data_IF_767012449653
#
_entry.id   IF_767012449653
#
_cell.length_a   1.000
_cell.length_b   1.000
_cell.length_c   1.000
_cell.angle_alpha   90.00
_cell.angle_beta   90.00
_cell.angle_gamma   90.00
#
_symmetry.space_group_name_H-M   'P 1'
#
loop_
_entity.id
_entity.type
_entity.pdbx_description
1 polymer ?
#
# COMPACT_ATOMS: atom_id res chain seq x y z
N UNK A 1 22.52 -8.77 -1.48
CA UNK A 1 22.88 -8.24 -2.51
C UNK A 1 21.14 -6.93 -1.71
N UNK A 2 20.59 -6.02 -0.92
CA UNK A 2 20.08 -5.82 -0.73
C UNK A 2 20.06 -4.08 -2.20
N UNK A 3 19.30 -4.57 -3.23
CA UNK A 3 19.16 -3.50 -4.47
C UNK A 3 18.56 -2.71 -3.16
N UNK A 4 18.49 -1.00 -3.30
CA UNK A 4 17.67 -0.44 -2.87
C UNK A 4 16.41 -0.07 -2.51
N UNK A 5 15.62 -0.48 -1.73
CA UNK A 5 13.97 -1.27 -1.97
C UNK A 5 13.29 -0.41 -1.96
N UNK A 6 13.79 1.08 -1.15
CA UNK A 6 12.80 2.06 -1.43
C UNK A 6 13.04 2.77 -2.74
N UNK A 7 11.95 3.28 -3.40
CA UNK A 7 12.01 4.42 -4.03
C UNK A 7 12.30 4.91 -5.72
N UNK A 8 12.90 3.50 -5.91
CA UNK A 8 13.26 3.60 -7.34
C UNK A 8 12.19 2.48 -8.39
N UNK A 9 11.29 3.45 -8.64
CA UNK A 9 10.22 3.11 -9.70
C UNK A 9 10.52 1.87 -10.36
N UNK A 10 9.23 0.96 -9.97
CA UNK A 10 8.95 -0.04 -11.07
C UNK A 10 7.23 -0.47 -10.34
N UNK A 11 6.94 0.43 -9.98
CA UNK A 11 5.17 0.91 -9.88
C UNK A 11 5.08 1.79 -11.35
N UNK A 12 4.25 0.80 -12.04
CA UNK A 12 3.36 1.67 -13.20
C UNK A 12 2.76 2.72 -13.26
N UNK A 13 3.65 3.94 -13.52
CA UNK A 13 2.77 5.30 -13.21
C UNK A 13 1.87 5.89 -13.99
N UNK A 14 0.86 4.83 -14.64
CA UNK A 14 -0.04 5.69 -15.67
C UNK A 14 -1.45 5.10 -15.29
N UNK A 15 -1.47 4.74 -13.57
CA UNK A 15 -2.66 4.01 -13.05
C UNK A 15 -3.29 5.08 -12.45
N UNK A 16 -4.21 5.25 -11.95
CA UNK A 16 -5.26 6.15 -11.87
C UNK A 16 -6.08 6.20 -10.68
N UNK A 17 -6.43 4.91 -10.28
CA UNK A 17 -7.51 4.37 -9.17
C UNK A 17 -6.86 2.83 -8.74
N UNK A 18 -6.74 3.27 -7.64
CA UNK A 18 -6.36 1.39 -6.69
C UNK A 18 -7.21 0.99 -6.57
N UNK A 19 -8.66 1.19 -6.71
CA UNK A 19 -9.91 0.28 -6.76
C UNK A 19 -9.80 -1.05 -7.67
N UNK A 20 -9.58 -0.80 -8.36
CA UNK A 20 -8.81 -1.69 -9.77
C UNK A 20 -8.00 -2.79 -9.51
N UNK A 21 -7.10 -2.38 -8.61
CA UNK A 21 -6.37 -3.35 -8.06
C UNK A 21 -7.13 -4.42 -7.03
N UNK A 22 -8.24 -3.94 -6.53
CA UNK A 22 -9.03 -4.90 -5.53
C UNK A 22 -9.99 -5.64 -6.35
N UNK A 23 -10.79 -5.38 -7.69
CA UNK A 23 -11.04 -5.67 -8.53
C UNK A 23 -10.29 -6.99 -9.08
N UNK A 24 -8.87 -6.64 -9.43
CA UNK A 24 -7.82 -7.68 -9.99
C UNK A 24 -8.03 -9.03 -8.71
N UNK A 25 -7.76 -8.51 -7.76
CA UNK A 25 -7.72 -9.52 -6.71
C UNK A 25 -9.00 -10.33 -6.65
N UNK A 26 -10.22 -10.00 -6.51
CA UNK A 26 -11.61 -10.67 -6.28
C UNK A 26 -11.14 -11.65 -7.96
N UNK A 27 -11.14 -11.27 -9.33
CA UNK A 27 -11.12 -11.90 -10.63
C UNK A 27 -10.28 -12.84 -10.01
N UNK A 28 -9.15 -13.09 -9.41
CA UNK A 28 -7.77 -14.05 -9.20
C UNK A 28 -8.29 -14.37 -7.80
N UNK A 29 -9.18 -14.55 -7.16
CA UNK A 29 -9.30 -15.07 -5.79
C UNK A 29 -9.17 -16.74 -5.28
N UNK A 30 -9.87 -17.25 -6.48
CA UNK A 30 -9.99 -19.00 -6.40
C UNK A 30 -8.90 -19.58 -7.99
N UNK A 31 -8.69 -18.52 -8.69
CA UNK A 31 -8.15 -18.69 -9.95
C UNK A 31 -6.71 -18.47 -10.31
N UNK A 32 -6.30 -19.08 -10.79
CA UNK A 32 -4.72 -19.03 -12.01
C UNK A 32 -5.17 -18.48 -13.34
N UNK A 33 -5.18 -16.97 -13.94
CA UNK A 33 -5.79 -16.80 -14.98
C UNK A 33 -4.60 -16.16 -16.15
N UNK A 34 -4.52 -16.56 -17.43
CA UNK A 34 -4.24 -16.13 -18.57
C UNK A 34 -3.94 -14.47 -18.63
N UNK A 35 -2.95 -13.47 -18.83
CA UNK A 35 -3.13 -12.65 -18.93
C UNK A 35 -4.48 -11.72 -20.01
N UNK A 36 -4.67 -12.46 -21.28
CA UNK A 36 -5.17 -11.99 -21.89
C UNK A 36 -7.11 -12.14 -21.48
N UNK A 37 -6.93 -13.80 -20.45
CA UNK A 37 -8.13 -13.71 -19.66
C UNK A 37 -8.91 -12.69 -18.53
N UNK A 38 -7.46 -12.06 -17.72
CA UNK A 38 -7.78 -11.63 -16.71
C UNK A 38 -8.19 -9.68 -17.19
N UNK A 39 -7.67 -9.73 -18.39
CA UNK A 39 -7.68 -8.59 -19.21
C UNK A 39 -8.63 -8.33 -19.33
N UNK A 40 -9.32 -8.97 -20.27
CA UNK A 40 -10.88 -8.94 -21.05
C UNK A 40 -12.00 -8.90 -19.52
N UNK A 41 -11.38 -9.95 -18.51
CA UNK A 41 -12.67 -9.75 -17.30
C UNK A 41 -12.25 -8.19 -16.89
N UNK A 42 -11.55 -7.72 -16.64
CA UNK A 42 -11.46 -6.47 -16.07
C UNK A 42 -12.01 -5.56 -16.74
N UNK A 43 -12.10 -5.82 -17.91
CA UNK A 43 -12.37 -4.42 -19.03
C UNK A 43 -14.17 -4.66 -18.68
N UNK A 44 -14.10 -5.94 -18.94
CA UNK A 44 -16.08 -6.19 -18.40
C UNK A 44 -16.51 -5.68 -17.06
N UNK A 45 -15.89 -6.20 -16.06
CA UNK A 45 -15.87 -5.38 -14.99
C UNK A 45 -16.07 -3.91 -14.76
N UNK A 46 -14.88 -3.37 -15.38
CA UNK A 46 -14.99 -1.85 -15.53
C UNK A 46 -16.48 -1.49 -16.44
N UNK A 47 -16.67 -2.05 -17.18
CA UNK A 47 -17.63 -1.77 -18.40
C UNK A 47 -19.10 -1.83 -17.42
N UNK A 48 -19.04 -2.72 -16.44
CA UNK A 48 -20.24 -3.23 -15.61
C UNK A 48 -20.35 -2.20 -14.49
N UNK A 49 -19.12 -1.42 -14.08
CA UNK A 49 -19.32 -1.05 -12.93
C UNK A 49 -19.37 1.09 -13.62
N UNK A 50 -19.51 1.39 -14.86
CA UNK A 50 -19.68 2.51 -15.56
C UNK A 50 -20.07 3.56 -14.79
N UNK A 51 -21.30 3.13 -14.17
CA UNK A 51 -22.06 4.50 -13.42
C UNK A 51 -21.59 4.53 -11.88
N UNK A 52 -21.28 3.59 -11.16
CA UNK A 52 -20.39 4.06 -9.91
C UNK A 52 -18.81 4.70 -10.35
N UNK A 53 -18.45 4.56 -11.17
CA UNK A 53 -17.14 5.98 -11.77
C UNK A 53 -17.58 6.74 -11.98
N UNK A 54 -18.40 7.13 -12.69
CA UNK A 54 -18.78 8.41 -13.02
C UNK A 54 -19.46 9.06 -11.91
N UNK A 55 -20.03 8.60 -10.58
CA UNK A 55 -20.40 9.34 -9.25
C UNK A 55 -19.04 9.44 -8.64
N UNK A 56 -18.18 8.60 -8.95
CA UNK A 56 -16.70 9.18 -7.88
C UNK A 56 -15.97 10.29 -7.90
N UNK A 57 -15.15 10.41 -6.69
CA UNK A 57 -14.72 11.90 -7.33
C UNK A 57 -13.55 11.53 -8.65
N UNK A 58 -13.54 12.86 -9.13
CA UNK A 58 -12.48 12.75 -10.13
C UNK A 58 -12.19 11.40 -11.39
N UNK A 59 -13.30 11.37 -11.96
CA UNK A 59 -13.59 10.23 -13.08
C UNK A 59 -12.74 9.64 -14.14
N UNK A 60 -11.52 9.93 -13.52
CA UNK A 60 -9.89 9.93 -14.83
C UNK A 60 -9.29 8.60 -14.48
N UNK A 61 -9.10 7.97 -15.42
CA UNK A 61 -8.28 6.55 -15.10
C UNK A 61 -9.34 5.33 -15.32
N UNK A 62 -10.56 5.36 -15.85
CA UNK A 62 -11.18 4.46 -16.69
C UNK A 62 -10.82 3.31 -17.22
N UNK A 63 -11.26 2.09 -17.39
CA UNK A 63 -10.50 1.11 -18.25
C UNK A 63 -11.83 1.13 -19.34
N UNK A 64 -10.78 1.84 -20.89
CA UNK A 64 -12.12 1.37 -21.89
C UNK A 64 -11.90 0.40 -22.48
N UNK A 65 -12.68 -0.72 -23.14
CA UNK A 65 -12.18 -1.68 -23.84
C UNK A 65 -11.41 -1.22 -25.46
N UNK A 66 -10.55 -1.63 -25.45
CA UNK A 66 -9.47 -1.45 -26.48
C UNK A 66 -8.71 -2.75 -27.15
N UNK A 67 -8.55 -2.86 -28.35
CA UNK A 67 -8.25 -3.83 -29.30
C UNK A 67 -6.62 -4.61 -28.51
N UNK A 68 -5.88 -3.34 -27.85
CA UNK A 68 -4.77 -3.69 -27.52
C UNK A 68 -4.40 -3.93 -25.57
N UNK A 69 -6.41 -3.65 -25.45
CA UNK A 69 -6.10 -3.89 -23.45
C UNK A 69 -4.76 -2.96 -22.89
N UNK A 70 -4.69 -2.05 -23.05
CA UNK A 70 -3.46 -1.50 -22.56
C UNK A 70 -4.11 -0.69 -20.82
N UNK A 71 -5.58 -0.69 -20.78
CA UNK A 71 -5.49 -0.14 -19.75
C UNK A 71 -6.06 -1.30 -18.78
N UNK A 72 -6.38 -2.46 -18.86
CA UNK A 72 -6.28 -3.24 -17.71
C UNK A 72 -4.69 -3.97 -17.78
N UNK A 73 -3.74 -4.06 -18.71
CA UNK A 73 -2.85 -4.35 -18.75
C UNK A 73 -1.93 -3.63 -17.75
N UNK A 74 -1.87 -1.98 -17.97
CA UNK A 74 -1.48 -1.11 -16.73
C UNK A 74 -1.46 -1.54 -14.86
N UNK A 75 -2.99 -1.61 -14.62
CA UNK A 75 -3.48 -2.15 -13.42
C UNK A 75 -2.94 -3.33 -13.33
N UNK A 76 -3.24 -4.24 -13.75
CA UNK A 76 -2.04 -5.64 -13.86
C UNK A 76 -1.06 -5.62 -13.61
N UNK A 77 0.33 -4.52 -14.41
CA UNK A 77 1.40 -4.42 -13.95
C UNK A 77 1.39 -3.47 -12.32
N UNK A 78 0.78 -2.59 -12.38
CA UNK A 78 0.52 -1.96 -10.96
C UNK A 78 0.62 -3.32 -9.62
N UNK A 79 -0.82 -4.03 -9.95
CA UNK A 79 -0.63 -5.02 -8.70
C UNK A 79 0.60 -6.02 -8.51
N UNK A 80 1.01 -6.47 -9.82
CA UNK A 80 2.76 -6.96 -9.66
C UNK A 80 3.49 -6.23 -9.12
N UNK A 81 3.74 -5.03 -9.07
CA UNK A 81 4.37 -4.05 -8.85
C UNK A 81 4.56 -3.80 -7.19
N UNK A 82 3.22 -3.87 -6.83
CA UNK A 82 3.19 -3.65 -5.37
C UNK A 82 2.97 -4.98 -4.70
N UNK A 83 3.33 -6.42 -5.72
CA UNK A 83 3.73 -7.60 -4.75
C UNK A 83 1.98 -8.54 -4.49
N UNK A 84 1.00 -8.18 -5.01
CA UNK A 84 -0.05 -8.23 -4.82
C UNK A 84 -0.73 -9.62 -5.85
N UNK A 85 -0.07 -9.30 -6.78
CA UNK A 85 -0.51 -10.34 -8.23
C UNK A 85 1.11 -11.19 -8.48
N UNK A 86 1.16 -12.11 -8.98
CA UNK A 86 2.37 -12.72 -9.07
C UNK A 86 2.14 -13.11 -10.61
N UNK A 87 3.21 -13.69 -11.73
CA UNK A 87 3.19 -13.15 -13.09
C UNK A 87 3.47 -15.04 -13.00
N UNK A 88 3.45 -15.67 -13.71
CA UNK A 88 4.58 -17.08 -13.79
C UNK A 88 3.87 -17.74 -15.56
N UNK A 89 4.60 -17.37 -16.32
CA UNK A 89 4.80 -18.02 -17.48
C UNK A 89 3.39 -17.52 -18.21
N UNK A 90 2.75 -16.64 -18.00
CA UNK A 90 2.26 -15.82 -18.87
C UNK A 90 0.67 -15.70 -18.03
N UNK A 91 0.82 -16.52 -17.08
CA UNK A 91 -0.37 -16.31 -16.18
C UNK A 91 -0.61 -15.52 -14.77
N UNK A 92 -1.28 -15.47 -14.48
CA UNK A 92 -1.54 -14.20 -12.99
C UNK A 92 -2.59 -14.98 -12.02
N UNK A 93 -1.86 -14.89 -10.95
CA UNK A 93 -2.35 -15.12 -9.75
C UNK A 93 -1.80 -14.50 -8.22
N UNK A 94 -2.79 -14.55 -7.51
CA UNK A 94 -2.54 -13.40 -6.06
C UNK A 94 -1.38 -14.42 -5.13
N UNK A 95 -0.56 -13.11 -5.02
CA UNK A 95 0.14 -13.72 -3.86
C UNK A 95 -0.40 -14.00 -2.84
N UNK A 96 0.83 -14.10 -1.55
CA UNK A 96 0.19 -14.48 -0.16
C UNK A 96 -0.09 -12.80 0.57
N UNK A 97 0.67 -12.02 0.00
CA UNK A 97 0.68 -10.80 0.40
C UNK A 97 -1.00 -10.29 -0.58
N UNK A 98 -1.17 -10.31 -1.85
CA UNK A 98 -2.23 -10.08 -2.21
C UNK A 98 -3.82 -10.60 -1.44
N UNK A 99 -3.12 -12.13 -0.71
CA UNK A 99 -4.57 -13.23 0.32
C UNK A 99 -4.65 -12.29 1.36
N UNK A 100 -3.88 -11.69 1.88
CA UNK A 100 -4.07 -10.73 3.11
C UNK A 100 -5.48 -9.89 3.22
N UNK A 101 -5.87 -9.35 1.93
CA UNK A 101 -6.84 -8.34 1.43
C UNK A 101 -8.03 -9.27 1.16
N UNK A 102 -7.76 -10.38 0.65
CA UNK A 102 -9.09 -11.12 -0.08
C UNK A 102 -10.54 -10.98 1.22
N UNK A 103 -10.05 -11.57 2.24
CA UNK A 103 -11.19 -11.62 3.54
C UNK A 103 -11.86 -10.12 3.78
N UNK A 104 -11.34 -9.41 3.61
CA UNK A 104 -12.13 -7.71 3.38
C UNK A 104 -12.78 -7.29 2.19
N UNK A 105 -12.43 -7.94 0.96
CA UNK A 105 -12.95 -7.67 -0.03
C UNK A 105 -14.37 -7.54 -0.36
N UNK A 106 -15.09 -8.64 -0.01
CA UNK A 106 -16.50 -8.80 0.44
C UNK A 106 -17.89 -8.16 0.95
N UNK A 107 -16.98 -7.02 1.32
CA UNK A 107 -18.16 -6.42 2.30
C UNK A 107 -19.34 -5.36 1.55
N UNK A 108 -20.33 -6.18 0.79
CA UNK A 108 -21.56 -5.92 0.72
C UNK A 108 -22.16 -5.45 -1.03
N UNK A 109 -23.30 -5.27 -1.54
CA UNK A 109 -23.81 -4.74 -2.80
C UNK A 109 -23.82 -3.53 -2.97
N UNK A 110 -23.94 -3.03 -2.25
CA UNK A 110 -24.36 -1.80 -2.38
C UNK A 110 -22.87 -0.34 -2.13
N UNK A 111 -21.95 -0.69 -2.26
CA UNK A 111 -21.30 0.62 -2.15
C UNK A 111 -20.07 0.33 -3.36
N UNK A 112 -20.09 1.52 -3.96
CA UNK A 112 -19.31 1.92 -5.02
C UNK A 112 -17.51 0.96 -4.57
N UNK A 113 -17.27 0.38 -6.03
CA UNK A 113 -16.07 -0.29 -5.95
C UNK A 113 -14.42 0.23 -5.98
N UNK A 114 -15.12 1.38 -5.99
CA UNK A 114 -13.65 2.68 -6.53
C UNK A 114 -13.58 3.30 -4.97
N UNK A 115 -14.69 3.33 -3.73
CA UNK A 115 -14.38 4.02 -2.87
C UNK A 115 -13.79 2.59 -1.80
N UNK A 116 -12.17 2.74 -1.80
CA UNK A 116 -11.38 2.24 -1.03
C UNK A 116 -12.37 1.64 0.38
N UNK A 117 -12.31 0.78 1.15
CA UNK A 117 -12.56 0.33 2.86
C UNK A 117 -11.39 0.61 3.85
N UNK A 118 -11.51 0.75 4.70
CA UNK A 118 -10.34 0.85 5.44
C UNK A 118 -9.31 -0.33 5.27
N UNK A 119 -9.60 -1.28 5.25
CA UNK A 119 -8.24 -2.37 5.14
C UNK A 119 -7.66 -2.33 3.68
N UNK A 120 -8.33 -1.70 2.53
CA UNK A 120 -7.79 -1.60 1.41
C UNK A 120 -6.70 -0.47 1.46
N UNK A 121 -7.79 1.11 2.16
CA UNK A 121 -6.72 2.27 2.48
C UNK A 121 -5.46 1.93 3.09
N UNK A 122 -5.61 1.14 4.40
CA UNK A 122 -4.19 0.77 5.06
C UNK A 122 -3.41 -0.08 4.41
N UNK A 123 -3.67 -1.07 3.32
CA UNK A 123 -2.75 -2.01 2.80
C UNK A 123 -2.22 -1.39 1.47
N UNK A 124 -3.26 -0.27 0.69
CA UNK A 124 -2.56 0.10 -0.45
C UNK A 124 -1.67 1.54 -0.21
N UNK A 125 -1.84 1.66 0.78
CA UNK A 125 -1.17 3.22 1.34
C UNK A 125 0.10 2.67 2.28
N UNK A 126 -0.02 1.35 2.30
CA UNK A 126 1.63 0.83 2.95
C UNK A 126 2.73 -0.13 2.13
N UNK A 127 1.96 -0.55 1.00
CA UNK A 127 2.87 -1.00 0.09
C UNK A 127 3.32 0.11 -1.09
N UNK A 128 2.14 1.48 -0.91
CA UNK A 128 2.66 2.42 -1.96
C UNK A 128 3.78 3.25 -0.97
N UNK A 129 3.93 2.83 0.23
CA UNK A 129 5.05 3.66 0.95
C UNK A 129 6.17 2.91 1.24
N UNK A 130 6.06 1.00 1.17
CA UNK A 130 7.29 0.65 0.50
C UNK A 130 7.85 0.30 -0.84
N UNK A 131 6.75 1.10 -1.42
CA UNK A 131 7.16 0.86 -3.38
C UNK A 131 7.58 2.01 -3.80
N UNK A 132 7.22 3.12 -3.26
CA UNK A 132 6.77 4.27 -4.49
C UNK A 132 7.68 5.61 -3.44
N UNK A 133 7.65 5.51 -2.31
CA UNK A 133 7.96 6.67 -0.99
C UNK A 133 8.36 7.71 -1.38
N UNK A 134 9.48 7.66 -2.37
CA UNK A 134 10.19 9.34 -2.47
C UNK A 134 9.35 10.22 -3.43
N UNK A 135 8.56 9.58 -4.11
CA UNK A 135 7.87 10.72 -5.36
C UNK A 135 6.15 10.82 -4.69
N UNK A 136 5.86 9.82 -3.73
CA UNK A 136 4.70 9.51 -3.10
C UNK A 136 4.52 10.76 -2.30
N UNK A 137 5.76 10.54 -1.25
CA UNK A 137 5.85 11.63 -0.34
C UNK A 137 6.09 12.95 -0.84
N UNK A 138 6.86 13.42 -1.80
CA UNK A 138 6.89 14.27 -2.45
C UNK A 138 6.01 15.22 -2.19
N UNK A 139 4.63 14.32 -3.34
CA UNK A 139 3.97 14.90 -3.85
C UNK A 139 2.52 15.31 -2.38
N UNK A 140 2.53 14.47 -1.52
CA UNK A 140 2.15 15.14 0.05
C UNK A 140 2.65 16.54 0.49
N UNK A 141 3.92 16.47 0.52
CA UNK A 141 4.59 17.41 0.61
C UNK A 141 4.58 18.57 -0.04
N UNK A 142 4.76 18.84 -1.07
CA UNK A 142 3.89 20.11 -1.71
C UNK A 142 2.79 20.31 -1.32
N UNK A 143 1.68 19.67 -1.57
CA UNK A 143 0.45 19.78 -1.11
C UNK A 143 0.25 20.36 0.59
N UNK A 144 1.06 20.14 1.18
CA UNK A 144 1.19 20.41 2.45
C UNK A 144 2.11 22.10 3.15
N UNK A 145 2.80 22.29 2.30
CA UNK A 145 3.89 22.49 2.19
C UNK A 145 3.67 24.44 1.28
N UNK A 146 3.43 23.83 0.09
CA UNK A 146 3.63 24.80 -1.04
C UNK A 146 2.19 25.31 -1.58
N UNK A 147 0.63 24.68 -1.56
CA UNK A 147 -0.30 25.17 -1.54
C UNK A 147 -0.63 25.46 -2.98
N UNK A 148 -0.81 24.55 -3.72
CA UNK A 148 -0.64 24.43 -5.07
C UNK A 148 -1.62 25.13 -5.49
N UNK A 149 -2.07 25.52 -6.50
CA UNK A 149 -3.49 26.80 -6.92
C UNK A 149 -3.82 25.80 -8.18
N UNK A 150 -3.36 24.80 -8.52
CA UNK A 150 -3.77 23.78 -10.00
C UNK A 150 -2.81 22.77 -9.44
N UNK A 151 -3.19 21.82 -10.60
CA UNK A 151 -2.23 20.53 -11.10
C UNK A 151 -1.25 20.68 -11.61
N UNK A 152 -1.36 21.78 -12.09
CA UNK A 152 0.26 23.08 -12.89
C UNK A 152 1.12 23.31 -12.52
N UNK A 153 0.46 23.59 -11.04
CA UNK A 153 1.75 24.20 -10.33
C UNK A 153 2.57 22.80 -9.43
N UNK A 154 1.50 22.39 -8.81
CA UNK A 154 1.78 20.70 -8.01
C UNK A 154 2.96 20.31 -9.06
N UNK A 155 2.63 20.34 -10.45
CA UNK A 155 3.92 19.48 -11.44
C UNK A 155 4.97 20.72 -11.82
N UNK A 156 4.44 21.51 -11.48
CA UNK A 156 5.94 22.82 -11.42
C UNK A 156 6.71 22.71 -10.50
N UNK A 157 6.26 22.54 -8.97
CA UNK A 157 7.34 22.43 -7.62
C UNK A 157 7.85 20.99 -7.61
N UNK A 158 7.11 19.76 -8.53
CA UNK A 158 7.66 18.41 -8.03
C UNK A 158 9.22 18.33 -8.18
N UNK A 159 9.29 18.56 -9.04
CA UNK A 159 10.96 18.62 -9.67
C UNK A 159 12.01 19.02 -8.88
N UNK A 160 11.54 20.07 -7.95
CA UNK A 160 12.79 20.69 -6.92
C UNK A 160 12.43 19.95 -5.79
N UNK A 161 11.65 20.17 -5.52
CA UNK A 161 11.25 19.48 -3.99
C UNK A 161 11.41 17.93 -4.29
N UNK A 162 11.39 17.21 -5.06
CA UNK A 162 11.82 15.59 -5.51
C UNK A 162 13.42 15.82 -5.46
N UNK A 163 13.99 16.81 -6.12
CA UNK A 163 15.35 16.75 -5.63
C UNK A 163 16.24 17.40 -4.19
N UNK A 164 15.24 17.78 -3.47
CA UNK A 164 15.79 17.76 -2.30
C UNK A 164 15.35 16.92 -1.76
N UNK A 165 14.40 15.90 -1.84
CA UNK A 165 14.05 14.86 -0.77
C UNK A 165 14.78 14.12 -1.43
N UNK A 166 15.50 13.36 -2.38
CA UNK A 166 16.79 12.78 -2.90
C UNK A 166 17.88 12.97 -2.42
N UNK A 167 18.68 14.37 -2.08
CA UNK A 167 19.47 15.12 -1.71
C UNK A 167 19.17 14.83 -0.11
N UNK A 168 18.19 14.97 0.52
CA UNK A 168 18.30 14.41 2.12
C UNK A 168 18.36 13.27 2.11
N UNK A 169 17.41 12.37 1.35
CA UNK A 169 18.13 10.63 1.33
C UNK A 169 19.53 10.24 0.90
N UNK A 170 20.30 10.97 0.02
CA UNK A 170 21.51 10.47 0.29
C UNK A 170 22.60 10.59 1.34
N UNK A 171 22.11 12.03 2.12
CA UNK A 171 22.51 12.39 3.19
C UNK A 171 23.24 11.40 4.51
N UNK A 172 22.12 10.78 4.82
CA UNK A 172 21.48 9.39 5.69
C UNK A 172 21.89 8.24 5.02
N UNK A 173 22.08 8.19 3.65
CA UNK A 173 21.84 6.65 3.59
C UNK A 173 23.96 6.25 3.04
N UNK A 174 23.38 4.36 3.31
CA UNK A 174 24.76 4.25 3.65
C UNK A 174 25.31 4.36 1.87
N UNK A 175 26.43 4.15 1.74
CA UNK A 175 27.29 4.39 0.76
C UNK A 175 26.69 3.76 -0.80
N UNK A 176 26.26 2.74 -0.68
CA UNK A 176 25.68 1.83 -2.10
C UNK A 176 24.54 2.16 -2.00
N UNK A 177 23.83 2.37 -1.23
CA UNK A 177 21.87 2.98 -1.52
C UNK A 177 22.39 4.33 -1.88
N UNK A 178 23.66 5.45 -1.84
CA UNK A 178 23.83 6.73 -1.64
C UNK A 178 23.94 6.77 -3.30
N UNK A 179 24.82 5.51 -3.89
CA UNK A 179 24.98 5.53 -5.50
C UNK A 179 23.89 5.59 -6.28
N UNK A 180 22.76 4.75 -5.59
CA UNK A 180 21.79 4.49 -6.61
C UNK A 180 20.74 5.44 -6.45
N UNK A 181 20.39 6.24 -5.06
CA UNK A 181 20.00 7.67 -5.13
C UNK A 181 20.36 8.78 -6.09
N UNK A 182 21.83 8.75 -6.04
CA UNK A 182 22.37 9.82 -7.18
C UNK A 182 22.31 9.33 -8.45
N UNK A 183 21.86 7.78 -8.84
CA UNK A 183 21.44 7.74 -10.32
C UNK A 183 20.12 8.25 -11.06
N UNK A 184 19.16 7.95 -9.52
CA UNK A 184 17.97 8.73 -9.57
C UNK A 184 17.92 10.18 -9.86
N UNK A 185 18.95 10.71 -9.10
CA UNK A 185 18.57 12.31 -8.77
C UNK A 185 19.04 12.89 -9.93
N UNK A 186 20.52 12.41 -10.71
CA UNK A 186 21.07 12.54 -12.50
C UNK A 186 19.97 12.55 -13.07
N UNK A 187 19.10 11.41 -13.35
CA UNK A 187 17.86 11.09 -14.31
C UNK A 187 16.64 12.29 -13.82
N UNK A 188 16.17 12.86 -12.78
CA UNK A 188 15.63 14.25 -12.64
C UNK A 188 15.98 15.43 -12.58
N UNK A 189 17.38 15.53 -12.64
CA UNK A 189 17.71 16.97 -13.22
C UNK A 189 17.67 17.03 -14.86
N UNK A 190 17.56 16.12 -15.83
CA UNK A 190 17.38 16.30 -16.80
C UNK A 190 16.29 16.62 -17.07
N UNK A 191 14.82 16.55 -16.40
CA UNK A 191 13.56 16.66 -15.95
C UNK A 191 12.73 18.06 -16.75
N UNK A 192 13.37 19.12 -16.48
CA UNK A 192 13.52 20.22 -17.00
C UNK A 192 13.86 20.45 -18.13
N UNK A 193 14.49 19.90 -18.84
CA UNK A 193 14.44 19.66 -20.44
C UNK A 193 13.46 18.41 -21.31
N UNK A 194 12.92 17.62 -19.84
CA UNK A 194 11.86 16.84 -21.18
C UNK A 194 10.47 17.41 -20.97
N UNK A 195 9.84 16.62 -22.26
CA UNK A 195 8.12 17.16 -22.03
C UNK A 195 7.59 17.19 -21.19
N UNK A 196 6.66 18.25 -21.05
CA UNK A 196 5.23 18.00 -19.72
C UNK A 196 4.77 16.65 -19.14
N UNK A 197 4.70 16.24 -20.23
CA UNK A 197 4.16 14.63 -20.88
C UNK A 197 4.77 13.82 -19.47
N UNK A 198 6.38 13.95 -19.26
CA UNK A 198 6.77 13.10 -18.14
C UNK A 198 6.19 13.33 -16.69
N UNK A 199 5.89 14.75 -16.11
CA UNK A 199 5.14 15.09 -15.17
C UNK A 199 3.88 14.49 -14.82
N UNK A 200 2.90 14.53 -16.15
CA UNK A 200 1.18 14.42 -16.17
C UNK A 200 1.31 12.76 -16.08
N UNK A 201 2.46 11.88 -15.98
CA UNK A 201 2.59 10.52 -15.86
C UNK A 201 2.88 9.80 -14.78
N UNK A 202 3.72 10.88 -13.70
CA UNK A 202 4.21 10.62 -12.17
C UNK A 202 2.93 11.36 -11.01
N UNK A 203 2.75 13.05 -11.30
CA UNK A 203 2.48 13.62 -10.62
C UNK A 203 0.43 13.52 -10.35
N UNK A 204 0.02 13.26 -11.10
CA UNK A 204 -1.58 13.26 -11.24
C UNK A 204 -1.87 11.44 -10.91
N UNK A 205 -1.24 10.60 -11.09
CA UNK A 205 -1.30 9.46 -10.71
C UNK A 205 -1.53 9.26 -9.40
N UNK A 206 -0.28 10.04 -8.31
CA UNK A 206 -0.08 10.16 -7.25
C UNK A 206 -1.38 10.89 -6.58
N UNK A 207 -1.76 11.94 -6.72
CA UNK A 207 -3.04 12.67 -6.51
C UNK A 207 -3.98 11.71 -6.65
N UNK A 208 -4.60 10.99 -7.56
CA UNK A 208 -5.70 10.56 -7.27
C UNK A 208 -5.71 9.48 -6.38
N UNK A 209 -4.03 8.49 -6.54
CA UNK A 209 -3.74 7.67 -5.27
C UNK A 209 -4.53 8.23 -3.85
N UNK A 210 -3.84 9.18 -3.54
CA UNK A 210 -4.12 10.17 -2.52
C UNK A 210 -5.54 10.12 -2.05
N UNK A 211 -6.62 10.75 -2.68
CA UNK A 211 -7.60 10.93 -3.56
C UNK A 211 -8.98 9.47 -3.19
N UNK A 212 -8.02 8.39 -3.53
CA UNK A 212 -8.73 7.20 -3.59
C UNK A 212 -8.20 6.83 -1.80
N UNK A 213 -7.39 7.13 -1.48
CA UNK A 213 -6.80 7.19 0.15
C UNK A 213 -7.58 7.70 1.10
N UNK A 214 -8.52 8.81 0.60
CA UNK A 214 -9.05 9.51 1.76
C UNK A 214 -7.78 11.06 2.29
N UNK A 215 -6.89 10.94 1.54
CA UNK A 215 -5.94 12.04 2.26
C UNK A 215 -5.94 13.23 1.36
N UNK A 216 -6.64 13.33 0.03
CA UNK A 216 -6.67 14.34 -0.40
C UNK A 216 -8.30 14.77 -1.09
N UNK A 217 -8.44 15.54 -0.89
CA UNK A 217 -10.12 16.19 -1.52
C UNK A 217 -9.98 16.93 -2.45
N UNK A 218 -11.18 16.90 -3.83
CA UNK A 218 -11.45 17.92 -4.86
C UNK A 218 -12.63 18.47 -5.03
N UNK A 219 -13.04 18.39 -3.99
CA UNK A 219 -14.77 18.76 -3.62
C UNK A 219 -14.81 20.00 -3.92
N UNK A 220 -14.72 20.90 -3.20
CA UNK A 220 -15.00 22.27 -3.32
C UNK A 220 -14.32 23.08 -4.83
N UNK A 221 -15.70 22.46 -5.70
CA UNK A 221 -16.23 22.92 -6.83
C UNK A 221 -14.99 22.82 -8.22
N UNK A 222 -15.50 22.41 -9.44
CA UNK A 222 -14.86 21.95 -10.70
C UNK A 222 -13.41 23.47 -11.21
N UNK A 223 -12.08 23.00 -10.74
CA UNK A 223 -11.13 23.78 -11.31
C UNK A 223 -10.66 24.53 -9.53
N UNK A 224 -10.74 23.92 -8.57
CA UNK A 224 -9.94 24.03 -7.45
C UNK A 224 -8.89 23.02 -7.14
N UNK A 225 -7.33 23.19 -6.50
CA UNK A 225 -6.45 22.63 -6.74
C UNK A 225 -6.73 21.11 -5.61
N UNK A 226 -6.12 20.30 -6.22
CA UNK A 226 -6.63 19.09 -5.00
C UNK A 226 -5.41 19.77 -4.06
N UNK A 227 -6.23 19.52 -2.65
CA UNK A 227 -6.21 19.73 -0.90
C UNK A 227 -6.18 18.78 -0.11
N UNK A 228 -5.21 18.63 1.27
CA UNK A 228 -5.14 17.84 1.97
C UNK A 228 -6.01 17.87 2.72
N UNK A 229 -6.94 16.69 3.20
CA UNK A 229 -8.30 16.47 4.01
C UNK A 229 -7.36 16.64 5.33
N UNK A 230 -8.52 16.70 6.26
CA UNK A 230 -7.82 16.86 8.09
C UNK A 230 -7.19 15.14 8.17
N UNK A 231 -7.71 14.37 7.98
CA UNK A 231 -6.98 13.07 7.63
C UNK A 231 -5.42 12.82 7.04
N UNK A 232 -5.49 13.81 5.61
CA UNK A 232 -3.95 13.67 4.83
C UNK A 232 -3.07 14.76 5.60
N UNK A 233 -3.37 15.87 6.20
CA UNK A 233 -2.95 16.61 7.65
C UNK A 233 -2.38 15.94 8.69
N UNK A 234 -3.05 14.90 9.18
CA UNK A 234 -2.63 14.28 10.25
C UNK A 234 -1.93 13.27 9.92
N UNK A 235 -2.08 12.59 8.91
CA UNK A 235 -1.12 11.68 8.39
C UNK A 235 0.42 12.13 7.94
N UNK A 236 0.26 13.71 7.19
CA UNK A 236 1.41 14.01 7.52
C UNK A 236 2.19 14.42 8.45
N UNK A 237 1.79 15.14 9.15
CA UNK A 237 2.04 15.49 10.73
C UNK A 237 3.01 14.06 11.48
N UNK A 238 2.49 12.84 11.34
CA UNK A 238 3.03 11.86 11.88
C UNK A 238 3.66 11.31 11.06
N UNK A 239 4.08 12.00 9.37
CA UNK A 239 5.58 10.95 8.79
C UNK A 239 6.36 11.36 9.61
N UNK A 240 7.52 9.97 9.96
CA UNK A 240 9.16 10.78 9.97
C UNK A 240 9.22 11.18 9.31
N UNK A 241 10.73 12.49 9.84
CA UNK A 241 11.32 13.53 8.94
C UNK A 241 12.93 13.25 9.02
N UNK A 242 13.69 13.37 7.98
CA UNK A 242 14.84 13.20 7.75
C UNK A 242 15.70 14.70 8.25
N UNK A 243 15.02 15.98 8.11
CA UNK A 243 14.97 17.03 7.46
C UNK A 243 13.52 17.75 8.41
N UNK A 244 13.84 19.24 8.37
CA UNK A 244 12.90 19.79 9.05
C UNK A 244 11.92 20.29 7.86
N UNK A 245 11.08 19.92 7.59
CA UNK A 245 9.77 19.54 6.58
C UNK A 245 9.89 17.90 5.48
N UNK A 246 11.38 17.25 5.17
CA UNK A 246 11.01 16.34 4.35
C UNK A 246 11.20 15.23 5.10
N UNK A 247 9.60 14.27 4.85
CA UNK A 247 9.05 13.26 4.94
C UNK A 247 10.17 11.99 4.44
N UNK A 248 10.21 11.20 5.27
CA UNK A 248 11.12 10.00 4.57
C UNK A 248 11.07 8.86 5.74
N UNK A 249 10.31 7.70 4.80
CA UNK A 249 9.92 6.41 5.53
C UNK A 249 11.56 5.93 5.40
N UNK A 250 12.57 6.06 5.38
CA UNK A 250 13.53 5.33 4.76
C UNK A 250 13.90 4.16 6.08
N UNK A 251 14.19 3.04 5.21
CA UNK A 251 14.77 1.86 6.25
C UNK A 251 13.81 0.70 6.52
N UNK A 252 12.58 1.11 6.28
CA UNK A 252 11.15 0.18 6.69
C UNK A 252 10.89 0.23 8.21
N UNK A 253 11.93 0.37 9.00
CA UNK A 253 11.98 0.84 10.15
C UNK A 253 10.44 1.36 10.84
N UNK A 254 10.40 2.85 10.55
CA UNK A 254 8.81 3.28 10.82
C UNK A 254 7.45 2.39 10.39
N UNK A 255 7.95 1.77 8.90
CA UNK A 255 6.94 1.07 8.40
C UNK A 255 6.34 -0.07 9.09
N UNK A 256 7.19 -0.95 9.65
CA UNK A 256 6.98 -1.43 10.86
C UNK A 256 7.00 -1.63 12.72
N UNK A 257 7.04 -0.86 12.56
CA UNK A 257 7.67 0.04 13.87
C UNK A 257 5.91 1.12 14.60
N UNK A 258 5.75 1.68 13.41
CA UNK A 258 4.22 3.05 13.69
C UNK A 258 3.51 2.87 12.39
N UNK A 259 3.76 2.71 11.43
CA UNK A 259 2.77 2.78 10.78
C UNK A 259 1.22 2.72 10.50
N UNK A 260 1.16 1.28 11.39
CA UNK A 260 -0.30 0.94 11.55
C UNK A 260 -0.83 1.81 12.67
N UNK A 261 0.10 1.77 13.65
CA UNK A 261 -0.42 2.36 14.55
C UNK A 261 -0.63 3.88 14.45
N UNK A 262 -0.22 4.40 13.99
CA UNK A 262 -0.48 5.91 13.25
C UNK A 262 -1.84 5.84 12.59
N UNK A 263 -2.18 5.12 11.29
CA UNK A 263 -3.04 4.50 10.25
C UNK A 263 -4.11 4.76 11.00
N UNK A 264 -4.22 3.50 12.14
CA UNK A 264 -5.34 3.48 13.08
C UNK A 264 -5.54 4.06 14.04
N UNK A 265 -5.15 5.03 14.09
CA UNK A 265 -5.17 6.67 15.06
C UNK A 265 -6.06 7.58 14.43
N UNK A 266 -6.16 7.65 12.63
CA UNK A 266 -6.34 8.80 12.13
C UNK A 266 -7.44 8.54 10.87
N UNK A 267 -7.34 7.26 10.31
CA UNK A 267 -8.30 6.86 9.30
C UNK A 267 -9.22 5.86 10.13
N UNK A 268 -10.07 6.04 11.11
CA UNK A 268 -10.73 5.55 11.57
C UNK A 268 -12.17 6.65 12.47
N UNK A 269 -12.85 6.61 11.78
CA UNK A 269 -14.05 7.87 12.76
C UNK A 269 -13.57 7.51 14.37
N UNK A 270 -13.37 6.10 14.68
CA UNK A 270 -12.86 6.16 16.13
C UNK A 270 -11.69 6.18 16.38
N UNK A 271 -10.34 6.53 16.85
CA UNK A 271 -9.21 6.68 16.94
C UNK A 271 -9.17 4.82 17.90
N UNK A 272 -8.54 3.98 17.01
CA UNK A 272 -8.59 2.43 17.61
C UNK A 272 -7.47 2.50 18.74
N UNK A 273 -7.75 1.63 19.46
CA UNK A 273 -7.24 1.44 21.23
C UNK A 273 -5.65 0.51 20.51
N UNK A 274 -4.48 1.21 21.25
CA UNK A 274 -3.13 0.91 20.81
C UNK A 274 -2.99 -0.47 21.43
N UNK A 275 -1.74 -1.22 20.65
CA UNK A 275 -2.34 -2.90 21.33
C UNK A 275 -1.47 -2.80 22.71
N UNK A 276 -0.38 -1.90 22.53
CA UNK A 276 0.49 -1.81 23.45
C UNK A 276 -0.25 -1.68 25.12
N UNK A 277 -1.82 -1.35 25.06
CA UNK A 277 -2.47 -0.62 25.99
C UNK A 277 -3.47 -2.20 26.78
N UNK A 278 -2.96 -3.38 25.52
CA UNK A 278 -3.66 -4.41 25.63
C UNK A 278 -3.28 -5.36 27.09
N UNK A 279 -3.80 -5.84 27.62
CA UNK A 279 -3.53 -6.71 28.80
C UNK A 279 -2.64 -7.91 28.25
N UNK A 280 -1.94 -8.91 29.04
CA UNK A 280 -1.33 -9.76 28.26
C UNK A 280 -2.29 -10.75 28.12
N UNK A 281 -3.15 -11.12 28.72
CA UNK A 281 -3.92 -12.34 29.07
C UNK A 281 -4.96 -12.37 27.39
N UNK A 282 -5.46 -11.02 27.36
CA UNK A 282 -6.34 -10.69 26.18
C UNK A 282 -5.61 -10.55 25.08
N UNK A 283 -4.22 -10.24 24.96
CA UNK A 283 -3.05 -10.45 24.32
C UNK A 283 -3.16 -11.98 23.20
N UNK A 284 -2.62 -12.52 24.31
CA UNK A 284 -2.32 -14.34 24.10
C UNK A 284 -3.79 -15.36 23.64
N UNK A 285 -4.98 -14.18 23.87
CA UNK A 285 -6.17 -14.98 23.07
C UNK A 285 -6.58 -14.06 21.85
N UNK A 286 -6.24 -13.32 21.63
CA UNK A 286 -6.11 -12.23 20.21
C UNK A 286 -5.45 -13.14 19.12
N UNK A 287 -4.13 -13.62 19.64
CA UNK A 287 -2.76 -13.77 19.22
C UNK A 287 -3.20 -15.18 18.23
N UNK A 288 -3.89 -16.26 19.37
CA UNK A 288 -4.14 -17.22 19.03
C UNK A 288 -5.08 -17.35 17.82
N UNK A 289 -6.23 -16.19 18.03
CA UNK A 289 -7.23 -16.29 17.11
C UNK A 289 -6.73 -15.94 16.02
N UNK A 290 -6.06 -14.93 15.84
CA UNK A 290 -5.65 -14.32 14.74
C UNK A 290 -4.76 -15.18 13.85
N UNK A 291 -3.89 -15.59 14.83
CA UNK A 291 -2.72 -17.11 14.50
C UNK A 291 -3.18 -18.01 13.20
N UNK A 292 -4.68 -18.76 13.74
CA UNK A 292 -5.60 -19.61 13.18
C UNK A 292 -6.02 -18.64 11.77
N UNK A 293 -6.54 -17.11 11.84
CA UNK A 293 -7.59 -17.04 10.82
C UNK A 293 -6.51 -16.73 9.72
N UNK A 294 -5.05 -16.19 10.42
CA UNK A 294 -3.58 -16.31 9.02
C UNK A 294 -3.83 -17.64 9.03
N UNK A 295 -3.54 -18.58 8.99
CA UNK A 295 -3.46 -20.38 9.05
C UNK A 295 -4.50 -20.57 7.63
N UNK A 296 -5.66 -20.61 7.67
CA UNK A 296 -6.88 -20.86 7.15
C UNK A 296 -6.77 -19.67 5.91
N UNK A 297 -6.34 -18.76 5.63
CA UNK A 297 -6.77 -17.57 5.23
C UNK A 297 -5.48 -18.05 3.86
N UNK A 298 -3.91 -18.15 4.27
CA UNK A 298 -2.98 -17.94 3.72
C UNK A 298 -2.34 -19.24 3.11
N UNK A 299 -2.48 -20.07 3.95
CA UNK A 299 -1.93 -21.50 3.59
C UNK A 299 -2.63 -21.95 2.17
N UNK A 300 -1.35 -22.45 1.25
CA UNK A 300 -1.36 -23.06 0.12
C UNK A 300 -1.22 -24.47 0.32
N UNK A 301 -0.65 -24.80 1.13
CA UNK A 301 -0.24 -26.12 0.89
C UNK A 301 -0.73 -27.06 2.09
N UNK A 302 -0.85 -28.50 2.40
CA UNK A 302 -0.92 -29.29 3.21
C UNK A 302 -0.74 -28.91 4.89
N UNK A 303 0.85 -28.38 4.55
CA UNK A 303 1.92 -28.22 5.88
C UNK A 303 1.26 -26.94 6.47
N UNK A 304 0.91 -27.07 7.86
CA UNK A 304 0.78 -26.35 8.26
C UNK A 304 1.32 -25.71 9.13
N UNK A 305 2.26 -24.28 8.04
CA UNK A 305 3.23 -23.63 8.05
C UNK A 305 2.69 -22.48 7.10
N UNK A 306 3.11 -21.21 7.34
CA UNK A 306 2.87 -19.79 6.71
C UNK A 306 3.98 -18.95 7.18
N UNK A 307 4.20 -18.03 5.83
CA UNK A 307 5.22 -17.36 6.32
C UNK A 307 4.42 -15.99 6.98
N UNK A 308 5.81 -15.94 7.97
CA UNK A 308 5.09 -14.71 9.42
C UNK A 308 4.94 -13.39 8.90
N UNK A 309 5.61 -12.84 7.44
CA UNK A 309 5.04 -11.88 6.99
C UNK A 309 3.96 -11.05 6.85
N UNK A 310 3.47 -12.17 5.72
CA UNK A 310 2.28 -11.68 5.27
C UNK A 310 0.69 -12.23 6.37
N UNK A 311 1.23 -12.93 7.53
CA UNK A 311 0.63 -12.76 8.45
C UNK A 311 0.86 -11.87 9.18
N UNK A 312 1.76 -11.12 9.70
CA UNK A 312 1.95 -10.05 10.62
C UNK A 312 1.00 -8.83 10.05
N UNK A 313 0.65 -8.57 8.46
CA UNK A 313 0.12 -8.05 7.92
C UNK A 313 -1.41 -8.54 7.53
N UNK A 314 -1.42 -9.69 7.33
CA UNK A 314 -3.57 -10.06 7.94
C UNK A 314 -3.81 -9.60 9.06
N UNK A 315 -2.71 -10.14 10.35
CA UNK A 315 -3.50 -10.33 11.47
C UNK A 315 -3.63 -8.39 12.33
N UNK A 316 -2.55 -7.36 11.45
CA UNK A 316 -3.07 -6.04 11.96
C UNK A 316 -4.34 -5.83 10.87
N UNK A 317 -4.40 -5.68 9.87
CA UNK A 317 -5.67 -5.41 9.18
C UNK A 317 -6.48 -6.29 10.27
N UNK A 318 -6.51 -6.86 10.27
CA UNK A 318 -7.84 -7.99 10.91
C UNK A 318 -8.32 -7.48 12.54
N UNK A 319 -7.34 -7.19 13.23
CA UNK A 319 -7.68 -6.25 14.70
C UNK A 319 -7.77 -5.35 14.56
N UNK A 320 -7.29 -4.34 13.31
CA UNK A 320 -7.80 -3.31 13.16
C UNK A 320 -8.98 -3.04 12.82
N UNK A 321 -10.03 -3.93 11.80
CA UNK A 321 -11.03 -3.94 11.06
C UNK A 321 -11.71 -4.37 12.17
N UNK A 322 -12.04 -5.57 12.99
CA UNK A 322 -12.86 -6.18 13.49
C UNK A 322 -13.15 -6.02 15.20
N UNK A 323 -11.63 -5.45 15.17
CA UNK A 323 -11.49 -5.34 16.99
C UNK A 323 -11.48 -3.83 17.57
N UNK A 324 -11.08 -2.98 16.21
CA UNK A 324 -10.30 -1.24 16.89
C UNK A 324 -9.79 -1.51 17.55
N UNK A 325 -8.27 -2.15 17.28
CA UNK A 325 -6.92 -2.63 18.00
C UNK A 325 -6.32 -1.99 16.69
N UNK A 326 -5.51 -0.37 16.86
CA UNK A 326 -4.05 -0.40 16.32
C UNK A 326 -2.46 -1.34 16.62
N UNK A 327 -2.18 -2.09 16.01
CA UNK A 327 -1.02 -2.67 16.38
C UNK A 327 0.11 -2.54 15.42
N UNK A 328 1.16 -2.39 15.68
CA UNK A 328 2.25 -2.56 14.59
C UNK A 328 2.93 -3.89 14.60
N UNK A 329 3.64 -3.99 13.24
CA UNK A 329 4.20 -5.46 12.89
C UNK A 329 5.18 -6.06 14.11
N UNK A 330 6.44 -4.91 14.68
CA UNK A 330 7.29 -5.72 15.19
C UNK A 330 6.75 -5.70 16.43
N UNK A 331 5.69 -5.30 16.70
CA UNK A 331 4.75 -5.14 18.31
C UNK A 331 3.79 -7.20 18.46
N UNK A 332 3.44 -7.22 16.80
CA UNK A 332 2.90 -8.26 16.85
C UNK A 332 4.17 -9.49 16.62
N UNK A 333 4.93 -9.07 16.23
CA UNK A 333 5.99 -10.02 16.15
C UNK A 333 7.02 -10.56 17.56
N UNK A 334 6.97 -9.54 18.44
CA UNK A 334 7.66 -9.59 19.49
C UNK A 334 6.50 -10.69 20.54
N UNK A 335 5.36 -10.30 20.84
CA UNK A 335 4.31 -10.78 21.23
C UNK A 335 3.74 -11.94 20.86
N UNK A 336 3.85 -12.63 19.52
CA UNK A 336 4.02 -14.19 19.03
C UNK A 336 5.40 -14.63 19.53
N UNK A 337 6.55 -14.09 19.53
CA UNK A 337 7.25 -15.03 19.98
C UNK A 337 7.54 -15.41 21.51
N UNK A 338 6.96 -14.38 22.18
CA UNK A 338 7.09 -14.05 23.22
C UNK A 338 6.01 -15.66 23.64
N UNK A 339 4.61 -14.96 23.68
CA UNK A 339 3.26 -16.63 23.72
C UNK A 339 3.77 -17.92 23.03
N UNK A 340 4.46 -17.80 21.79
CA UNK A 340 4.89 -19.24 21.38
C UNK A 340 5.87 -20.30 22.48
N UNK A 341 5.98 -19.70 23.63
CA UNK A 341 6.45 -20.23 24.32
C UNK A 341 5.77 -21.22 25.74
N UNK A 342 4.75 -20.64 25.94
CA UNK A 342 3.60 -21.01 26.81
C UNK A 342 2.66 -22.38 26.11
N UNK A 343 2.63 -23.01 27.01
CA UNK A 343 1.89 -24.40 27.15
C UNK A 343 0.84 -24.28 26.18
N UNK A 344 0.38 -23.54 26.36
CA UNK A 344 -1.44 -23.36 25.39
C UNK A 344 -1.45 -22.92 24.34
N UNK A 345 -0.52 -22.65 23.86
CA UNK A 345 0.06 -21.94 22.30
C UNK A 345 -0.30 -23.11 21.31
N UNK A 346 -1.01 -22.70 20.12
CA UNK A 346 -0.69 -24.16 19.58
C UNK A 346 -0.29 -24.07 18.01
N UNK A 347 0.57 -22.68 18.11
CA UNK A 347 1.44 -22.28 17.28
C UNK A 347 3.22 -22.19 17.72
N UNK A 348 4.35 -22.26 16.80
CA UNK A 348 5.48 -21.39 16.90
C UNK A 348 5.78 -20.77 15.94
N UNK A 349 6.93 -19.86 16.46
CA UNK A 349 7.31 -18.71 15.71
C UNK A 349 8.41 -19.34 15.36
N UNK A 350 9.39 -19.32 13.84
CA UNK A 350 10.50 -19.72 13.78
C UNK A 350 11.19 -17.92 12.77
N UNK A 351 12.28 -17.66 13.81
CA UNK A 351 13.11 -16.44 12.72
C UNK A 351 13.70 -16.72 12.04
N UNK A 352 14.08 -15.95 10.75
CA UNK A 352 15.08 -16.13 10.32
C UNK A 352 15.73 -14.82 10.00
N UNK A 353 16.96 -14.82 9.62
CA UNK A 353 17.63 -12.94 8.67
C UNK A 353 17.32 -13.04 7.82
N UNK A 354 16.72 -13.47 6.48
CA UNK A 354 15.63 -12.80 5.69
C UNK A 354 14.17 -12.98 6.42
N UNK A 355 13.54 -11.74 5.77
CA UNK A 355 11.94 -11.80 6.54
C UNK A 355 11.27 -12.55 5.94
N UNK A 356 11.55 -13.22 4.52
CA UNK A 356 11.07 -13.74 3.82
C UNK A 356 10.88 -15.81 4.15
N UNK A 357 11.89 -16.06 4.95
CA UNK A 357 12.36 -17.08 5.35
C UNK A 357 11.89 -17.45 7.10
N UNK A 358 11.28 -16.34 7.70
CA UNK A 358 10.38 -16.19 9.03
C UNK A 358 9.21 -17.15 8.59
N UNK A 359 8.61 -17.87 9.64
CA UNK A 359 7.17 -18.76 9.88
C UNK A 359 6.50 -18.93 10.75
N UNK A 360 5.38 -19.34 10.72
CA UNK A 360 4.52 -19.26 11.83
C UNK A 360 4.66 -21.27 11.52
N UNK A 361 4.52 -22.37 12.57
CA UNK A 361 4.26 -23.33 12.16
C UNK A 361 2.64 -23.67 13.58
N UNK A 362 2.25 -24.48 13.25
CA UNK A 362 1.48 -24.81 14.21
C UNK A 362 0.69 -26.35 14.30
N UNK A 363 0.87 -26.53 15.30
CA UNK A 363 0.52 -28.02 16.05
C UNK A 363 -0.79 -28.20 15.44
N UNK A 364 -0.87 -30.00 15.32
CA UNK A 364 -2.15 -30.31 15.21
C UNK A 364 -3.00 -30.49 16.17
N UNK A 365 -4.62 -29.91 16.69
CA UNK A 365 -5.07 -30.20 17.52
C UNK A 365 -5.19 -31.88 17.89
#
# INVERSE_FOLDING_TARGET
MSKYESGITDINVLVRRLGYVSAILRLLEHNTLSESMLYSRLEKWSLDHKQDFATYPNPQGFINATREQTGPKRYTNLAVSLGLVGRIAGACRVTRFGKTLLPFLDQGPDRNPFELIYAEQCAYLYWLLVKDSDQFLTVIRILAEESPQSLSDLQSFFPECYRQQLQAHMLTAEKHIARDILAVRNRVEHWGKVPKRTLENIVPPRVHWLIDLGLVSTEDSKGKPPQLTTTGIRFYKNLPKIREGIPAVHRNAWLRNSFFGVVGQIFTDEPARMWSKIKPEKKKELLNKLAFGALETLRSTPIPKISLYPALIYMVLLLTVDNGIAANLEELRADLDIFSKDSDTQYAVRFSHRENESYLIFFPT
#
